data_IF_905915755406
#
_entry.id   IF_905915755406
#
_cell.length_a   1.000
_cell.length_b   1.000
_cell.length_c   1.000
_cell.angle_alpha   90.00
_cell.angle_beta   90.00
_cell.angle_gamma   90.00
#
_symmetry.space_group_name_H-M   'P 1'
#
loop_
_entity.id
_entity.type
_entity.pdbx_description
1 polymer ?
#
# COMPACT_ATOMS: atom_id res chain seq x y z
N UNK A 1 14.27 -10.89 -7.52
CA UNK A 1 13.90 -9.84 -8.37
C UNK A 1 12.00 -9.88 -8.72
N UNK A 2 11.47 -11.53 -9.28
CA UNK A 2 10.20 -11.58 -9.26
C UNK A 2 9.63 -11.83 -7.74
N UNK A 3 10.36 -12.98 -7.68
CA UNK A 3 9.74 -12.82 -5.96
C UNK A 3 10.05 -11.87 -4.93
N UNK A 4 10.85 -10.92 -5.19
CA UNK A 4 10.55 -9.38 -4.84
C UNK A 4 9.55 -8.50 -4.84
N UNK A 5 8.89 -8.56 -6.18
CA UNK A 5 7.64 -7.70 -6.47
C UNK A 5 6.35 -8.64 -6.09
N UNK A 6 7.04 -10.01 -6.17
CA UNK A 6 5.48 -10.58 -5.51
C UNK A 6 5.25 -10.45 -4.31
N UNK A 7 6.26 -10.39 -3.48
CA UNK A 7 6.12 -9.88 -1.85
C UNK A 7 5.51 -8.11 -1.78
N UNK A 8 6.39 -7.67 -2.69
CA UNK A 8 5.99 -5.99 -2.54
C UNK A 8 4.50 -6.07 -2.92
N UNK A 9 4.31 -6.69 -3.65
CA UNK A 9 2.66 -6.75 -4.46
C UNK A 9 1.96 -7.04 -3.20
N UNK A 10 1.94 -8.17 -2.59
CA UNK A 10 1.14 -9.32 -1.59
C UNK A 10 1.32 -7.84 -0.16
N UNK A 11 2.24 -7.07 0.17
CA UNK A 11 2.20 -6.24 0.98
C UNK A 11 1.00 -5.03 1.05
N UNK A 12 1.45 -4.38 -0.45
CA UNK A 12 0.66 -3.16 -0.98
C UNK A 12 -0.98 -3.63 -1.16
N UNK A 13 -1.20 -4.91 -1.91
CA UNK A 13 -2.27 -5.23 -1.69
C UNK A 13 -3.44 -5.65 -0.40
N UNK A 14 -2.71 -6.28 0.63
CA UNK A 14 -2.98 -6.78 2.09
C UNK A 14 -3.08 -5.06 2.74
N UNK A 15 -2.53 -4.08 2.69
CA UNK A 15 -3.23 -2.71 3.37
C UNK A 15 -3.90 -1.86 2.30
N UNK A 16 -3.76 -2.47 0.70
CA UNK A 16 -5.24 -1.48 0.70
C UNK A 16 -6.45 -2.16 1.05
N UNK A 17 -6.57 -2.99 1.08
CA UNK A 17 -7.68 -4.40 2.00
C UNK A 17 -7.89 -3.71 3.06
N UNK A 18 -7.15 -3.58 4.07
CA UNK A 18 -7.12 -2.75 5.21
C UNK A 18 -7.22 -1.41 5.44
N UNK A 19 -7.13 -0.50 4.53
CA UNK A 19 -7.59 0.76 4.60
C UNK A 19 -8.85 0.68 3.83
N UNK A 20 -9.31 0.25 2.74
CA UNK A 20 -10.79 -0.22 2.22
C UNK A 20 -11.95 -0.38 3.35
N UNK A 21 -10.97 -1.35 4.10
CA UNK A 21 -12.39 -1.81 5.53
C UNK A 21 -12.65 -0.82 6.32
N UNK A 22 -11.01 -0.40 6.46
CA UNK A 22 -11.43 1.12 7.95
C UNK A 22 -12.34 2.13 7.26
N UNK A 23 -12.62 2.67 5.82
CA UNK A 23 -12.78 3.30 5.31
C UNK A 23 -14.30 3.40 5.27
N UNK A 24 -14.50 1.66 5.22
CA UNK A 24 -16.19 1.70 4.51
C UNK A 24 -16.78 1.65 5.86
N UNK A 25 -16.17 1.27 7.08
CA UNK A 25 -16.75 1.35 8.30
C UNK A 25 -16.79 3.20 8.86
N UNK A 26 -16.24 4.24 8.61
CA UNK A 26 -15.38 5.24 8.84
C UNK A 26 -16.26 6.16 8.60
N UNK A 27 -17.26 6.76 9.85
CA UNK A 27 -18.01 7.53 9.97
C UNK A 27 -17.66 9.02 10.16
N UNK A 28 -16.64 9.33 10.53
CA UNK A 28 -15.91 10.78 10.57
C UNK A 28 -15.54 11.12 8.96
N UNK A 29 -15.84 12.34 9.06
CA UNK A 29 -15.38 12.82 7.72
C UNK A 29 -13.91 12.96 7.25
N UNK A 30 -13.35 13.29 8.55
CA UNK A 30 -12.10 14.14 8.68
C UNK A 30 -10.65 12.64 8.46
N UNK A 31 -11.77 11.74 8.93
CA UNK A 31 -10.86 10.22 8.90
C UNK A 31 -11.60 9.92 7.06
N UNK A 32 -11.98 9.76 6.78
CA UNK A 32 -12.55 9.57 5.41
C UNK A 32 -11.55 9.90 4.64
N UNK A 33 -11.71 11.49 5.03
CA UNK A 33 -10.46 12.21 3.28
C UNK A 33 -9.21 11.44 3.99
N UNK A 34 -8.34 11.07 5.22
CA UNK A 34 -6.87 10.31 5.61
C UNK A 34 -7.12 9.17 4.48
N UNK A 35 -7.83 8.22 4.98
CA UNK A 35 -7.97 6.59 4.20
C UNK A 35 -8.26 7.11 2.68
N UNK A 36 -9.14 7.97 2.18
CA UNK A 36 -8.95 8.02 0.67
C UNK A 36 -7.78 8.81 0.43
N UNK A 37 -7.13 9.73 0.42
CA UNK A 37 -5.54 10.06 0.36
C UNK A 37 -4.90 8.62 0.78
N UNK A 38 -4.82 7.69 1.74
CA UNK A 38 -3.80 6.62 1.32
C UNK A 38 -4.18 5.70 0.71
N UNK A 39 -5.66 5.47 0.40
CA UNK A 39 -5.96 4.33 -0.76
C UNK A 39 -5.20 4.84 -1.95
N UNK A 40 -5.07 5.77 -2.66
CA UNK A 40 -4.99 6.66 -3.58
C UNK A 40 -3.32 6.94 -3.70
N UNK A 41 -2.72 6.69 -2.68
CA UNK A 41 -0.70 6.42 -2.92
C UNK A 41 -0.84 4.92 -2.80
N UNK A 42 -1.35 3.82 -2.00
CA UNK A 42 -1.32 2.80 -1.97
C UNK A 42 -1.12 2.41 -3.30
N UNK A 43 -2.46 2.62 -3.98
CA UNK A 43 -2.71 2.51 -5.31
C UNK A 43 -1.51 2.78 -6.58
N UNK A 44 -1.22 3.96 -6.31
CA UNK A 44 -0.01 4.62 -7.37
C UNK A 44 1.12 3.74 -6.81
N UNK A 45 1.42 3.06 -5.57
CA UNK A 45 2.42 2.39 -5.41
C UNK A 45 2.34 0.89 -5.86
N UNK A 46 1.45 0.14 -6.08
CA UNK A 46 0.89 -1.26 -6.28
C UNK A 46 1.27 -0.91 -7.89
N UNK A 47 0.64 0.22 -8.63
CA UNK A 47 1.02 0.38 -10.07
C UNK A 47 3.03 0.31 -10.40
N UNK A 48 3.54 1.08 -9.85
CA UNK A 48 4.99 1.39 -10.07
C UNK A 48 5.38 -0.02 -9.91
N UNK A 49 4.73 -1.23 -9.07
CA UNK A 49 5.33 -2.25 -8.47
C UNK A 49 5.35 -2.90 -10.09
N UNK A 50 3.45 -2.94 -10.30
CA UNK A 50 3.78 -3.83 -11.90
C UNK A 50 4.21 -3.27 -12.79
N UNK A 51 4.97 -1.70 -13.12
CA UNK A 51 6.32 -1.75 -13.79
C UNK A 51 7.18 -1.98 -13.41
N UNK A 52 7.84 -2.99 -12.36
CA UNK A 52 8.52 -3.26 -12.21
C UNK A 52 9.72 -2.25 -11.40
N UNK A 53 9.39 -0.80 -11.28
CA UNK A 53 9.80 0.15 -10.63
C UNK A 53 10.49 -0.35 -8.99
N UNK A 54 11.72 -0.96 -9.54
CA UNK A 54 12.95 -1.40 -8.34
C UNK A 54 13.62 -0.33 -6.88
N UNK A 55 12.94 0.73 -7.21
CA UNK A 55 12.83 1.93 -6.29
C UNK A 55 11.87 2.11 -4.99
N UNK A 56 11.00 1.43 -6.04
CA UNK A 56 9.63 1.44 -4.89
C UNK A 56 8.87 -0.09 -3.94
N UNK A 57 9.45 -0.85 -4.86
CA UNK A 57 9.69 -2.48 -4.37
C UNK A 57 10.65 -2.47 -3.34
N UNK A 58 11.77 -1.78 -3.46
CA UNK A 58 12.55 -2.12 -2.20
C UNK A 58 12.42 -0.97 -1.06
N UNK A 59 11.94 -0.03 -1.42
CA UNK A 59 11.07 0.97 -0.06
C UNK A 59 10.13 0.44 0.87
N UNK A 60 9.07 -0.57 0.13
CA UNK A 60 8.36 -0.89 0.30
C UNK A 60 8.59 -2.24 1.19
N UNK A 61 9.95 -3.23 0.95
CA UNK A 61 10.59 -3.88 2.18
C UNK A 61 10.75 -3.52 3.08
N UNK A 62 11.41 -2.68 2.48
CA UNK A 62 12.46 -1.43 4.05
C UNK A 62 11.67 -0.96 4.93
N UNK A 63 10.57 -0.85 4.74
CA UNK A 63 9.41 -0.49 5.38
C UNK A 63 8.61 -1.07 6.01
N UNK A 64 8.61 -2.66 4.94
CA UNK A 64 7.75 -4.10 6.22
C UNK A 64 9.23 -4.54 7.18
N UNK A 65 10.31 -4.67 6.72
CA UNK A 65 11.15 -4.93 7.95
C UNK A 65 11.23 -3.97 9.28
N UNK A 66 10.83 -2.91 8.75
CA UNK A 66 10.35 -1.78 9.70
C UNK A 66 9.46 -1.97 10.79
N UNK A 67 8.54 -2.64 9.84
CA UNK A 67 7.38 -2.90 11.23
C UNK A 67 6.57 -1.64 10.50
N UNK A 68 6.62 -0.37 9.48
CA UNK A 68 6.10 0.33 9.54
C UNK A 68 5.04 0.01 8.08
N UNK A 69 4.47 -0.88 7.64
CA UNK A 69 3.50 -1.33 6.93
C UNK A 69 3.44 -2.56 7.25
#
# INVERSE_FOLDING_TARGET
>A
MEEDVEIALDIVVNEIANVTNKYAVCKDSKKNSIYKAKLEVLEKMQHEIYMNNGRIIKKILDERKKGTI
#
